data_IF_995061810230
#
_entry.id   IF_995061810230
#
_cell.length_a   1.000
_cell.length_b   1.000
_cell.length_c   1.000
_cell.angle_alpha   90.00
_cell.angle_beta   90.00
_cell.angle_gamma   90.00
#
_symmetry.space_group_name_H-M   'P 1'
#
loop_
_entity.id
_entity.type
_entity.pdbx_description
1 polymer ?
#
# COMPACT_ATOMS: atom_id res chain seq x y z
N UNK A 1 21.61 -17.65 6.86
CA UNK A 1 21.72 -17.99 5.60
C UNK A 1 20.91 -16.80 4.91
N UNK A 2 21.57 -15.60 4.10
CA UNK A 2 20.99 -14.61 3.10
C UNK A 2 20.63 -14.76 1.59
N UNK A 3 19.89 -14.96 1.24
CA UNK A 3 20.13 -14.57 -0.68
C UNK A 3 18.90 -13.70 -0.47
N UNK A 4 19.27 -13.17 -2.05
CA UNK A 4 18.58 -11.97 -2.80
C UNK A 4 17.42 -12.98 -3.89
N UNK A 5 16.16 -13.28 -3.81
CA UNK A 5 15.22 -14.13 -4.68
C UNK A 5 14.21 -13.19 -5.50
N UNK A 6 13.03 -12.94 -6.04
CA UNK A 6 11.79 -12.71 -7.04
C UNK A 6 11.04 -12.09 -5.83
N UNK A 7 11.40 -11.94 -4.23
CA UNK A 7 11.01 -11.55 -3.38
C UNK A 7 11.74 -10.41 -2.35
N UNK A 8 12.64 -10.02 -3.24
CA UNK A 8 13.85 -9.06 -2.43
C UNK A 8 14.74 -10.25 -1.85
N UNK A 9 14.79 -9.54 -0.20
CA UNK A 9 15.47 -9.90 0.61
C UNK A 9 15.18 -11.62 1.00
N UNK A 10 15.84 -12.66 1.51
CA UNK A 10 15.06 -13.73 2.00
C UNK A 10 16.23 -13.92 3.02
N UNK A 11 15.89 -14.18 4.68
CA UNK A 11 16.50 -14.77 5.80
C UNK A 11 15.49 -15.14 6.56
N UNK A 12 16.18 -16.25 7.23
CA UNK A 12 15.19 -16.72 8.12
C UNK A 12 15.69 -16.50 9.85
N UNK A 13 15.12 -16.83 10.83
CA UNK A 13 15.30 -16.68 12.17
C UNK A 13 16.05 -18.18 12.32
N UNK A 14 16.43 -18.57 13.87
CA UNK A 14 16.86 -19.58 14.53
C UNK A 14 16.10 -20.85 14.11
N UNK A 15 14.66 -20.47 14.05
CA UNK A 15 13.37 -21.73 14.31
C UNK A 15 13.50 -21.92 12.45
N UNK A 16 13.97 -21.50 11.93
CA UNK A 16 13.83 -21.38 10.01
C UNK A 16 12.66 -20.65 9.55
N UNK A 17 11.88 -19.67 10.26
CA UNK A 17 10.67 -19.08 9.49
C UNK A 17 11.19 -17.89 8.82
N UNK A 18 10.90 -17.49 8.05
CA UNK A 18 11.06 -16.38 6.81
C UNK A 18 11.17 -15.22 7.67
N UNK A 19 11.96 -14.09 8.10
CA UNK A 19 12.07 -12.49 8.84
C UNK A 19 12.60 -11.63 8.10
N UNK A 20 11.92 -10.47 8.34
CA UNK A 20 13.03 -9.59 7.80
C UNK A 20 12.83 -9.31 6.32
N UNK A 21 11.35 -9.23 5.91
CA UNK A 21 11.16 -9.21 4.56
C UNK A 21 10.10 -7.99 4.58
N UNK A 22 10.31 -7.24 3.30
CA UNK A 22 9.41 -6.29 2.57
C UNK A 22 8.07 -6.76 2.24
N UNK A 23 7.12 -6.26 2.11
CA UNK A 23 5.92 -6.09 1.79
C UNK A 23 5.59 -4.52 0.83
N UNK A 24 5.24 -4.83 -0.17
CA UNK A 24 4.46 -3.90 -1.13
C UNK A 24 2.88 -3.34 -0.77
N UNK A 25 2.60 -2.80 -0.73
CA UNK A 25 1.38 -2.04 -0.47
C UNK A 25 0.66 -1.46 -2.02
N UNK A 26 -0.13 -2.19 -2.12
CA UNK A 26 -1.06 -1.85 -3.40
C UNK A 26 -2.05 -1.21 -2.95
N UNK A 27 -2.78 -0.41 -4.64
CA UNK A 27 -4.12 0.05 -4.26
C UNK A 27 -4.72 -0.43 -5.77
N UNK A 28 -6.00 -0.09 -5.82
CA UNK A 28 -6.77 -0.24 -7.20
C UNK A 28 -6.98 1.78 -7.09
N UNK A 29 -6.41 2.10 -8.02
CA UNK A 29 -6.79 3.70 -8.90
C UNK A 29 -7.48 3.22 -9.92
N UNK A 30 -8.79 4.01 -9.94
CA UNK A 30 -9.93 4.00 -10.78
C UNK A 30 -9.15 4.23 -12.48
N UNK A 31 -8.26 4.75 -12.65
CA UNK A 31 -7.78 5.25 -13.89
C UNK A 31 -6.37 4.40 -14.37
N UNK A 32 -5.42 4.27 -13.52
CA UNK A 32 -4.28 3.40 -13.57
C UNK A 32 -4.18 2.08 -13.41
N UNK A 33 -5.21 1.11 -12.42
CA UNK A 33 -5.42 0.16 -12.27
C UNK A 33 -4.67 -0.32 -10.69
N UNK A 34 -4.12 -0.91 -10.49
CA UNK A 34 -3.52 -1.73 -9.21
C UNK A 34 -1.57 -0.88 -9.42
N UNK A 35 -1.27 -0.17 -8.33
CA UNK A 35 -0.49 0.72 -8.24
C UNK A 35 0.31 0.75 -6.72
N UNK A 36 1.20 0.78 -6.53
CA UNK A 36 1.89 0.31 -5.68
C UNK A 36 2.19 1.86 -4.63
N UNK A 37 1.95 1.77 -3.33
CA UNK A 37 1.64 3.01 -2.84
C UNK A 37 2.63 3.30 -1.73
N UNK A 38 3.55 2.22 -1.42
CA UNK A 38 4.27 2.05 -0.03
C UNK A 38 4.59 1.15 -0.27
N UNK A 39 5.62 0.73 1.30
CA UNK A 39 6.61 -0.45 1.19
C UNK A 39 5.92 -0.64 3.04
N UNK A 40 5.64 -1.76 3.11
CA UNK A 40 6.05 -2.43 4.65
C UNK A 40 6.86 -3.53 5.18
N UNK A 41 7.59 -2.88 6.29
CA UNK A 41 8.50 -4.56 7.02
C UNK A 41 8.60 -4.02 8.69
N UNK A 42 8.72 -5.35 9.08
CA UNK A 42 8.54 -5.08 10.81
C UNK A 42 9.35 -4.80 11.31
N UNK A 43 10.01 -3.68 11.23
CA UNK A 43 11.11 -2.99 12.02
C UNK A 43 10.77 -1.40 11.82
N UNK A 44 10.35 -1.11 10.48
CA UNK A 44 9.76 0.49 10.38
C UNK A 44 8.53 0.66 9.94
N UNK A 45 7.49 -0.64 10.18
CA UNK A 45 6.20 -0.49 9.70
C UNK A 45 6.21 0.49 8.55
N UNK A 46 4.68 0.85 8.02
CA UNK A 46 3.88 1.40 6.84
C UNK A 46 4.92 2.68 6.60
N UNK A 47 5.43 2.43 5.29
CA UNK A 47 5.96 4.11 4.50
C UNK A 47 5.16 4.50 3.44
N UNK A 48 4.20 4.97 3.46
CA UNK A 48 3.15 5.86 1.54
C UNK A 48 4.68 6.57 1.45
N UNK A 49 4.70 6.08 -0.01
CA UNK A 49 5.12 7.20 -0.99
C UNK A 49 4.16 8.11 -1.78
N UNK A 50 3.03 8.08 -1.36
CA UNK A 50 2.30 9.30 -2.01
C UNK A 50 2.58 10.72 -1.48
N UNK A 51 2.48 11.32 -2.80
CA UNK A 51 2.82 12.78 -2.45
C UNK A 51 1.04 13.32 -2.17
N UNK A 52 1.36 14.67 -1.71
CA UNK A 52 0.06 15.44 -1.43
C UNK A 52 -0.86 15.61 -2.66
N UNK A 53 0.08 16.08 -3.64
CA UNK A 53 -0.56 16.13 -5.27
C UNK A 53 -1.42 15.07 -5.65
N UNK A 54 -0.66 13.91 -5.30
CA UNK A 54 -1.22 12.48 -5.54
C UNK A 54 -2.39 12.06 -4.68
N UNK A 55 -2.64 12.25 -3.58
CA UNK A 55 -3.51 12.17 -2.55
C UNK A 55 -5.12 13.38 -3.30
N UNK A 56 -4.52 14.54 -3.54
CA UNK A 56 -5.30 15.44 -3.86
C UNK A 56 -6.24 14.87 -5.57
N UNK A 57 -5.23 14.68 -6.12
CA UNK A 57 -6.20 14.19 -7.46
C UNK A 57 -6.59 12.93 -7.20
N UNK A 58 -6.61 12.07 -6.52
CA UNK A 58 -7.15 10.75 -6.32
C UNK A 58 -8.64 11.12 -6.03
N UNK A 59 -8.31 12.31 -4.77
CA UNK A 59 -9.88 12.85 -3.90
C UNK A 59 -11.00 13.57 -5.21
N UNK A 60 -10.36 14.21 -6.13
CA UNK A 60 -10.99 14.94 -7.51
C UNK A 60 -11.79 13.40 -7.88
N UNK A 61 -10.75 12.63 -8.75
CA UNK A 61 -11.13 11.59 -9.10
C UNK A 61 -11.85 10.82 -8.90
N UNK A 62 -12.45 10.37 -7.45
CA UNK A 62 -12.81 9.45 -6.39
C UNK A 62 -14.52 10.07 -6.42
N UNK A 63 -14.33 11.76 -6.69
CA UNK A 63 -15.66 12.46 -6.72
C UNK A 63 -16.20 12.40 -7.52
N UNK A 64 -16.06 12.25 -8.87
CA UNK A 64 -16.45 12.35 -10.38
C UNK A 64 -17.26 11.11 -10.43
N UNK A 65 -19.01 12.05 -10.36
CA UNK A 65 -20.18 11.64 -10.85
C UNK A 65 -20.34 10.82 -9.96
N UNK A 66 -20.09 10.78 -9.02
CA UNK A 66 -20.75 10.54 -7.43
C UNK A 66 -21.86 11.46 -6.69
N UNK A 67 -23.10 10.88 -6.21
CA UNK A 67 -23.72 11.38 -5.40
C UNK A 67 -23.32 11.00 -4.26
N UNK A 68 -23.73 12.23 -3.05
CA UNK A 68 -23.81 12.06 -1.74
C UNK A 68 -25.16 11.42 -1.05
N UNK A 69 -25.38 10.21 -0.43
CA UNK A 69 -26.85 9.50 0.44
C UNK A 69 -26.90 10.50 1.43
N UNK A 70 -27.37 11.28 1.82
CA UNK A 70 -27.87 12.45 2.73
C UNK A 70 -28.80 11.42 3.80
N UNK A 71 -28.55 11.32 4.67
CA UNK A 71 -29.60 10.61 6.01
C UNK A 71 -29.59 11.74 6.65
N UNK A 72 -30.86 11.77 7.74
CA UNK A 72 -30.99 12.41 9.21
C UNK A 72 -31.85 11.45 10.14
N UNK A 73 -31.52 11.20 11.35
CA UNK A 73 -32.78 10.64 12.76
C UNK A 73 -33.91 12.10 13.03
N UNK A 74 -34.57 11.65 13.03
CA UNK A 74 -35.69 12.61 13.76
C UNK A 74 -35.82 12.53 15.20
#
# INVERSE_FOLDING_TARGET
>A
VEMTGLTGLIKFDHQGFRSDFMLDIIELNSKEGLKKIGTWNSTEGVNLTRTFGDVYTQIIENLQNKTFIVTTIL
#
